data_IF_926256796977
#
_entry.id   IF_926256796977
#
_cell.length_a   1.000
_cell.length_b   1.000
_cell.length_c   1.000
_cell.angle_alpha   90.00
_cell.angle_beta   90.00
_cell.angle_gamma   90.00
#
_symmetry.space_group_name_H-M   'P 1'
#
loop_
_entity.id
_entity.type
_entity.pdbx_description
1 polymer ?
#
# COMPACT_ATOMS: atom_id res chain seq x y z
N UNK A 1 22.36 7.30 10.82
CA UNK A 1 21.20 7.28 11.05
C UNK A 1 20.35 6.25 10.26
N UNK A 2 19.91 4.94 10.65
CA UNK A 2 19.04 3.86 9.93
C UNK A 2 18.02 4.48 10.34
N UNK A 3 16.51 4.68 9.28
CA UNK A 3 15.46 5.48 9.98
C UNK A 3 14.21 6.56 9.81
N UNK A 4 15.21 7.09 8.87
CA UNK A 4 15.00 8.32 8.22
C UNK A 4 14.15 8.51 6.87
N UNK A 5 12.76 8.35 7.08
CA UNK A 5 11.73 8.24 5.61
C UNK A 5 12.44 9.58 4.86
N UNK A 6 12.88 9.11 3.93
CA UNK A 6 13.00 10.01 2.92
C UNK A 6 11.85 10.91 2.13
N UNK A 7 12.52 12.15 1.64
CA UNK A 7 10.58 12.41 0.31
C UNK A 7 10.84 11.52 -0.36
N UNK A 8 11.47 10.97 -1.06
CA UNK A 8 10.76 10.30 -2.44
C UNK A 8 10.58 9.08 -1.73
N UNK A 9 10.88 8.39 -0.52
CA UNK A 9 10.01 7.41 -0.10
C UNK A 9 7.99 7.62 0.70
N UNK A 10 8.15 8.55 0.89
CA UNK A 10 7.06 9.67 0.72
C UNK A 10 6.42 9.79 -0.03
N UNK A 11 6.48 9.91 -1.60
CA UNK A 11 6.11 10.42 -2.88
C UNK A 11 5.90 8.93 -3.09
N UNK A 12 6.95 7.97 -2.76
CA UNK A 12 6.28 6.62 -3.73
C UNK A 12 4.95 6.17 -2.82
N UNK A 13 5.26 5.65 -1.62
CA UNK A 13 3.86 5.48 -0.95
C UNK A 13 2.65 6.50 -1.39
N UNK A 14 2.58 7.48 -1.65
CA UNK A 14 1.50 8.73 -2.21
C UNK A 14 1.20 7.99 -3.41
N UNK A 15 2.64 7.89 -4.38
CA UNK A 15 2.23 7.22 -5.98
C UNK A 15 1.31 5.62 -5.68
N UNK A 16 1.78 5.29 -5.09
CA UNK A 16 1.27 3.68 -4.70
C UNK A 16 0.06 3.75 -4.37
N UNK A 17 -0.29 4.73 -3.34
CA UNK A 17 -1.76 4.86 -3.36
C UNK A 17 -2.93 5.18 -3.58
N UNK A 18 -2.45 6.36 -4.23
CA UNK A 18 -3.53 6.93 -5.56
C UNK A 18 -3.71 5.66 -6.71
N UNK A 19 -2.94 5.03 -6.74
CA UNK A 19 -2.69 3.93 -8.21
C UNK A 19 -3.49 2.94 -7.55
N UNK A 20 -3.55 2.75 -6.09
CA UNK A 20 -4.27 1.52 -5.60
C UNK A 20 -6.17 2.29 -5.77
N UNK A 21 -5.88 3.40 -5.26
CA UNK A 21 -7.19 4.14 -5.42
C UNK A 21 -8.43 4.15 -6.36
N UNK A 22 -7.44 4.51 -7.29
CA UNK A 22 -7.75 4.76 -8.98
C UNK A 22 -8.50 3.03 -9.21
N UNK A 23 -7.33 2.05 -8.98
CA UNK A 23 -7.93 1.07 -9.50
C UNK A 23 -9.27 0.23 -8.71
N UNK A 24 -9.39 0.80 -7.61
CA UNK A 24 -10.43 0.26 -6.86
C UNK A 24 -11.72 0.97 -6.46
N UNK A 25 -11.71 1.98 -7.19
CA UNK A 25 -12.50 3.57 -7.52
C UNK A 25 -13.00 3.50 -5.64
N UNK A 26 -11.83 3.78 -5.30
CA UNK A 26 -11.84 3.91 -3.54
C UNK A 26 -11.66 5.97 -3.57
N UNK A 27 -11.97 6.55 -2.58
CA UNK A 27 -11.74 8.14 -2.69
C UNK A 27 -10.46 7.64 -1.51
N UNK A 28 -9.43 8.43 -1.93
CA UNK A 28 -8.31 8.41 -1.09
C UNK A 28 -8.59 8.94 0.66
N UNK A 29 -9.45 9.81 0.47
CA UNK A 29 -10.04 10.53 1.79
C UNK A 29 -11.03 9.98 2.07
N UNK A 30 -11.79 8.66 1.86
CA UNK A 30 -12.52 8.02 2.32
C UNK A 30 -11.79 6.53 3.67
N UNK A 31 -12.20 6.50 4.66
CA UNK A 31 -11.83 5.80 5.37
C UNK A 31 -10.99 4.01 4.62
N UNK A 32 -11.45 3.81 3.82
CA UNK A 32 -10.97 2.63 2.95
C UNK A 32 -9.30 3.34 2.35
N UNK A 33 -9.71 4.31 2.37
CA UNK A 33 -8.35 5.26 1.34
C UNK A 33 -7.69 5.46 2.59
N UNK A 34 -7.80 6.07 3.96
CA UNK A 34 -6.70 6.08 4.26
C UNK A 34 -6.46 5.11 5.30
N UNK A 35 -7.29 4.23 5.12
CA UNK A 35 -6.49 2.76 5.90
C UNK A 35 -5.64 1.99 5.49
N UNK A 36 -5.22 2.04 3.77
CA UNK A 36 -4.53 1.35 2.98
C UNK A 36 -3.19 2.40 3.41
N UNK A 37 -3.31 3.73 3.44
CA UNK A 37 -1.97 4.65 3.26
C UNK A 37 -1.78 4.51 4.81
N UNK A 38 -2.36 3.99 5.68
CA UNK A 38 -1.79 3.97 7.15
C UNK A 38 -1.17 2.33 7.15
N UNK A 39 -1.74 1.63 6.27
CA UNK A 39 -0.85 0.30 5.94
C UNK A 39 0.78 0.24 5.02
N UNK A 40 0.19 0.98 4.23
CA UNK A 40 1.21 1.26 3.28
C UNK A 40 2.76 1.33 4.10
N UNK A 41 1.99 2.64 4.89
CA UNK A 41 2.99 3.81 5.90
C UNK A 41 3.67 2.76 6.85
N UNK A 42 2.98 1.72 7.36
CA UNK A 42 3.26 0.85 8.82
C UNK A 42 4.25 -0.43 8.10
N UNK A 43 3.66 -0.85 6.18
CA UNK A 43 4.16 -1.97 5.78
C UNK A 43 6.26 -0.72 4.92
N UNK A 44 5.84 -0.08 5.44
CA UNK A 44 7.02 1.02 4.71
C UNK A 44 8.14 0.49 6.00
N UNK A 45 8.99 -0.27 6.13
CA UNK A 45 10.18 -0.94 7.27
C UNK A 45 11.07 0.00 5.96
N UNK A 46 11.48 1.31 6.18
CA UNK A 46 12.69 2.10 5.59
C UNK A 46 14.24 1.16 5.64
N UNK A 47 13.97 0.82 4.49
CA UNK A 47 15.39 0.06 3.60
C UNK A 47 16.05 -1.25 4.87
N UNK A 48 15.06 -1.96 5.22
CA UNK A 48 15.31 -3.19 5.96
C UNK A 48 14.74 -4.53 5.11
N UNK A 49 13.47 -4.35 4.60
CA UNK A 49 13.41 -5.49 3.94
C UNK A 49 12.71 -5.04 2.03
N UNK A 50 14.01 -5.18 1.57
CA UNK A 50 14.03 -5.49 -0.08
C UNK A 50 13.03 -6.98 -0.31
N UNK A 51 12.10 -7.11 -0.12
CA UNK A 51 10.88 -8.11 -0.36
C UNK A 51 9.95 -7.76 -0.82
N UNK A 52 9.77 -7.49 -1.93
CA UNK A 52 8.04 -7.22 -2.67
C UNK A 52 7.95 -9.10 -2.74
N UNK A 53 6.19 -9.55 -2.65
CA UNK A 53 6.12 -9.44 -3.36
C UNK A 53 4.72 -8.46 -3.50
N UNK A 54 4.57 -7.68 -4.68
CA UNK A 54 2.93 -7.66 -5.28
C UNK A 54 1.92 -8.56 -4.66
N UNK A 55 1.08 -7.73 -4.25
CA UNK A 55 -0.41 -8.35 -4.03
C UNK A 55 -0.85 -8.64 -5.60
N UNK A 56 -0.67 -9.54 -6.18
CA UNK A 56 -1.02 -9.67 -7.40
C UNK A 56 -2.36 -10.31 -6.64
N UNK A 57 -3.64 -10.10 -7.46
CA UNK A 57 -4.81 -10.22 -7.96
C UNK A 57 -5.39 -11.47 -7.76
N UNK A 58 -6.59 -11.43 -7.73
CA UNK A 58 -7.33 -12.71 -8.02
C UNK A 58 -7.38 -13.80 -6.97
N UNK A 59 -8.28 -13.51 -6.10
CA UNK A 59 -8.46 -15.26 -5.58
C UNK A 59 -10.22 -15.04 -5.29
N UNK A 60 -11.35 -14.65 -5.73
CA UNK A 60 -12.29 -15.06 -6.31
C UNK A 60 -12.42 -16.64 -6.53
N UNK A 61 -13.82 -17.03 -6.29
CA UNK A 61 -13.40 -18.61 -5.90
C UNK A 61 -13.69 -19.12 -4.23
N UNK A 62 -13.91 -20.23 -3.77
CA UNK A 62 -14.88 -21.00 -4.22
C UNK A 62 -15.71 -21.50 -3.12
N UNK A 63 -16.90 -21.61 -2.66
CA UNK A 63 -18.24 -22.33 -2.22
C UNK A 63 -17.42 -23.80 -1.64
N UNK A 64 -17.51 -24.20 -0.39
CA UNK A 64 -17.77 -25.51 0.03
C UNK A 64 -17.35 -25.96 1.73
N UNK A 65 -18.48 -26.33 2.22
CA UNK A 65 -18.55 -27.27 3.18
C UNK A 65 -19.77 -27.30 3.99
#
# INVERSE_FOLDING_TARGET
MPGTFSTADMDAIRQEHEEWCLANDVDPNSTIGIGKAMQMLADYSGSASRQSPKASNAQRTKVRA
#
